data_IF_367414054533
#
_entry.id   IF_367414054533
#
_cell.length_a   1.000
_cell.length_b   1.000
_cell.length_c   1.000
_cell.angle_alpha   90.00
_cell.angle_beta   90.00
_cell.angle_gamma   90.00
#
_symmetry.space_group_name_H-M   'P 1'
#
loop_
_entity.id
_entity.type
_entity.pdbx_description
1 polymer ?
#
# COMPACT_ATOMS: atom_id res chain seq x y z
N UNK A 1 3.04 12.75 9.71
CA UNK A 1 2.52 13.61 8.99
C UNK A 1 3.65 14.58 9.07
N UNK A 2 3.59 15.37 7.43
CA UNK A 2 3.91 16.48 6.80
C UNK A 2 5.10 16.30 6.79
N UNK A 3 6.20 15.03 7.10
CA UNK A 3 7.54 14.72 6.51
C UNK A 3 7.78 14.31 4.83
N UNK A 4 6.82 14.35 4.18
CA UNK A 4 6.59 14.41 3.01
C UNK A 4 5.57 14.93 2.45
N UNK A 5 5.99 16.54 2.21
CA UNK A 5 5.26 17.08 1.53
C UNK A 5 4.00 17.24 0.83
N UNK A 6 4.15 16.24 -0.54
CA UNK A 6 3.14 15.63 -1.54
C UNK A 6 2.76 14.09 -0.94
N UNK A 7 2.97 13.88 0.11
CA UNK A 7 2.30 12.37 0.55
C UNK A 7 1.30 12.24 1.68
N UNK A 8 -0.12 11.46 1.78
CA UNK A 8 -0.80 11.97 2.53
C UNK A 8 -0.30 11.64 4.12
N UNK A 9 -0.91 12.33 4.47
CA UNK A 9 -0.71 11.84 6.35
C UNK A 9 -0.61 11.18 7.02
N UNK A 10 -1.67 10.42 6.67
CA UNK A 10 -2.11 8.82 7.45
C UNK A 10 -1.63 7.75 6.46
N UNK A 11 -0.35 7.93 5.41
CA UNK A 11 0.78 7.06 5.43
C UNK A 11 1.68 6.84 5.79
N UNK A 12 2.15 5.57 5.92
CA UNK A 12 3.37 4.87 6.28
C UNK A 12 4.62 5.22 5.17
N UNK A 13 5.97 6.18 6.43
CA UNK A 13 6.69 6.15 4.66
C UNK A 13 8.29 6.00 6.13
N UNK A 14 9.27 5.82 5.05
CA UNK A 14 10.30 5.61 5.36
C UNK A 14 11.46 6.78 4.88
N UNK A 15 11.92 7.41 5.79
CA UNK A 15 12.90 8.18 6.14
C UNK A 15 13.56 8.33 7.52
N UNK A 16 14.66 9.07 6.90
CA UNK A 16 15.64 9.65 8.23
C UNK A 16 15.37 9.68 9.56
N UNK A 17 15.77 9.40 10.34
CA UNK A 17 15.09 9.62 11.65
C UNK A 17 16.32 9.36 13.07
N UNK A 18 15.95 10.09 14.18
CA UNK A 18 16.91 10.43 15.05
C UNK A 18 15.96 9.43 15.98
N UNK A 19 16.51 8.03 16.94
CA UNK A 19 16.27 7.08 17.43
C UNK A 19 16.86 7.62 18.91
N UNK A 20 16.13 7.86 20.09
CA UNK A 20 16.58 8.12 21.33
C UNK A 20 16.18 7.56 22.87
N UNK A 21 15.89 8.54 24.00
CA UNK A 21 15.59 7.71 24.94
C UNK A 21 13.52 8.70 25.11
N UNK A 22 13.52 9.51 24.04
CA UNK A 22 12.54 10.06 24.07
C UNK A 22 11.71 9.49 22.85
N UNK A 23 12.19 8.37 22.20
CA UNK A 23 11.31 7.75 21.25
C UNK A 23 12.13 7.92 20.08
N UNK A 24 11.02 7.81 18.80
CA UNK A 24 11.25 7.72 17.18
C UNK A 24 10.83 8.96 16.84
N UNK A 25 12.03 10.21 16.34
CA UNK A 25 11.70 11.14 15.79
C UNK A 25 11.77 11.26 14.79
N UNK A 26 11.32 11.58 13.18
CA UNK A 26 11.68 11.26 11.53
C UNK A 26 11.97 12.89 11.43
N UNK A 27 12.68 12.51 10.53
CA UNK A 27 13.42 13.88 9.84
C UNK A 27 12.57 14.38 8.43
N UNK A 28 12.19 15.71 8.19
CA UNK A 28 11.33 15.91 7.39
C UNK A 28 12.25 16.72 6.20
N UNK A 29 11.67 16.10 4.98
CA UNK A 29 12.30 15.82 4.10
C UNK A 29 12.00 16.88 2.74
N UNK A 30 12.63 18.18 3.15
CA UNK A 30 11.93 19.34 2.73
C UNK A 30 11.66 19.76 1.00
N UNK A 31 13.18 19.32 0.16
CA UNK A 31 12.96 19.42 -0.91
C UNK A 31 12.72 17.54 -1.98
N UNK A 32 12.11 17.16 -1.06
CA UNK A 32 11.51 16.19 -2.25
C UNK A 32 10.93 16.08 -3.49
N UNK A 33 11.61 16.04 -4.63
CA UNK A 33 11.00 15.87 -5.88
C UNK A 33 9.14 15.36 -5.85
N UNK A 34 8.84 16.49 -6.88
CA UNK A 34 7.25 16.12 -6.92
C UNK A 34 6.92 15.24 -7.72
N UNK A 35 7.99 14.82 -8.89
CA UNK A 35 7.63 13.75 -9.88
C UNK A 35 7.98 12.49 -9.19
N UNK A 36 8.58 12.70 -8.27
CA UNK A 36 8.76 11.09 -7.63
C UNK A 36 7.56 10.78 -6.67
N UNK A 37 7.25 11.81 -5.58
CA UNK A 37 5.99 11.69 -5.03
C UNK A 37 5.09 11.20 -5.57
N UNK A 38 4.79 11.69 -7.25
CA UNK A 38 3.54 11.22 -7.93
C UNK A 38 3.75 9.94 -8.27
N UNK A 39 4.62 9.05 -8.23
CA UNK A 39 5.17 7.73 -8.34
C UNK A 39 4.68 7.44 -7.40
N UNK A 40 5.20 7.89 -6.08
CA UNK A 40 4.54 6.92 -4.57
C UNK A 40 2.97 7.05 -4.20
N UNK A 41 2.78 7.97 -4.84
CA UNK A 41 1.27 7.88 -4.81
C UNK A 41 0.59 7.10 -5.38
N UNK A 42 0.98 6.37 -6.63
CA UNK A 42 0.47 5.37 -7.47
C UNK A 42 0.31 4.60 -5.89
N UNK A 43 1.65 3.80 -5.42
CA UNK A 43 2.00 2.84 -4.54
C UNK A 43 1.36 3.12 -3.39
N UNK A 44 1.13 4.05 -2.78
CA UNK A 44 0.06 4.79 -1.61
C UNK A 44 -1.28 4.06 -2.22
N UNK A 45 -2.18 4.01 -3.38
CA UNK A 45 -3.21 3.69 -3.11
C UNK A 45 -3.24 2.52 -3.28
N UNK A 46 -2.19 1.27 -3.90
CA UNK A 46 -2.68 0.06 -3.79
C UNK A 46 -2.70 -0.52 -2.78
N UNK A 47 -1.51 0.22 -1.72
CA UNK A 47 -1.13 0.06 -0.20
C UNK A 47 -2.58 0.08 0.60
N UNK A 48 -2.79 1.22 0.32
CA UNK A 48 -4.20 1.93 1.54
C UNK A 48 -5.69 0.62 0.61
N UNK A 49 -5.54 0.35 -0.58
CA UNK A 49 -6.31 -0.74 -1.03
C UNK A 49 -6.66 -2.17 -0.58
N UNK A 50 -5.23 -2.21 0.03
CA UNK A 50 -4.73 -3.75 0.58
C UNK A 50 -5.31 -3.44 1.70
N UNK A 51 -4.97 -2.79 2.70
CA UNK A 51 -5.27 -2.32 3.34
C UNK A 51 -7.19 -2.75 4.17
N UNK A 52 -7.12 -2.16 3.18
CA UNK A 52 -9.12 -1.72 3.64
C UNK A 52 -9.82 -3.17 3.04
N UNK A 53 -8.91 -4.11 1.74
CA UNK A 53 -9.74 -5.65 1.56
C UNK A 53 -9.12 -6.26 2.85
N UNK A 54 -8.09 -6.01 3.61
CA UNK A 54 -8.05 -6.94 5.02
C UNK A 54 -9.19 -6.62 5.88
N UNK A 55 -9.05 -5.18 6.33
CA UNK A 55 -9.97 -4.91 6.91
C UNK A 55 -11.66 -4.57 7.07
N UNK A 56 -12.05 -5.04 5.78
CA UNK A 56 -13.23 -4.84 5.57
C UNK A 56 -13.56 -6.76 4.80
N UNK A 57 -12.70 -7.42 5.17
CA UNK A 57 -12.96 -8.51 4.57
C UNK A 57 -13.23 -8.62 3.27
N UNK A 58 -12.82 -7.83 2.32
CA UNK A 58 -13.20 -8.20 1.03
C UNK A 58 -12.02 -8.19 -0.28
N UNK A 59 -13.03 -9.28 -0.86
CA UNK A 59 -12.57 -9.70 -2.24
C UNK A 59 -12.23 -8.86 -3.22
N UNK A 60 -13.14 -8.23 -3.65
CA UNK A 60 -13.27 -7.03 -4.27
C UNK A 60 -12.22 -6.06 -4.33
N UNK A 61 -12.18 -5.64 -2.77
CA UNK A 61 -10.94 -4.81 -2.42
C UNK A 61 -9.58 -5.11 -3.10
N UNK A 62 -9.32 -6.26 -2.63
CA UNK A 62 -8.40 -6.98 -2.81
C UNK A 62 -7.63 -7.26 -4.40
N UNK A 63 -8.74 -7.78 -5.02
CA UNK A 63 -8.93 -7.27 -6.39
C UNK A 63 -8.03 -6.13 -7.06
N UNK A 64 -9.14 -4.81 -6.58
CA UNK A 64 -8.74 -3.92 -7.11
C UNK A 64 -7.48 -3.40 -6.44
N UNK A 65 -6.83 -3.87 -5.49
CA UNK A 65 -5.21 -3.45 -5.30
C UNK A 65 -4.37 -3.95 -6.17
N UNK A 66 -4.67 -5.25 -6.89
CA UNK A 66 -3.92 -5.87 -8.01
C UNK A 66 -4.37 -5.02 -9.34
N UNK A 67 -5.48 -4.77 -9.24
CA UNK A 67 -5.22 -4.23 -11.35
C UNK A 67 -4.42 -2.45 -10.48
N UNK A 68 -4.72 -1.93 -9.38
CA UNK A 68 -3.87 -0.41 -9.35
C UNK A 68 -2.49 -0.84 -9.33
N UNK A 69 -2.00 -1.49 -9.38
CA UNK A 69 -0.31 -1.96 -9.50
C UNK A 69 -0.06 -1.96 -10.79
N UNK A 70 0.61 -0.58 -10.71
CA UNK A 70 1.59 -0.98 -11.83
C UNK A 70 2.65 -1.77 -12.58
N UNK A 71 2.55 -2.73 -11.86
CA UNK A 71 3.16 -3.93 -12.47
C UNK A 71 2.39 -4.89 -13.31
N UNK A 72 1.18 -4.80 -12.72
CA UNK A 72 0.03 -5.92 -13.10
C UNK A 72 -0.67 -5.56 -14.23
N UNK A 73 -0.78 -5.97 -15.57
CA UNK A 73 -0.84 -5.67 -16.89
C UNK A 73 -1.93 -6.54 -17.36
N UNK A 74 -2.36 -7.54 -16.96
CA UNK A 74 -3.49 -8.32 -17.62
C UNK A 74 -4.64 -8.54 -16.28
N UNK A 75 -5.40 -7.91 -16.25
CA UNK A 75 -7.01 -7.66 -15.25
C UNK A 75 -7.52 -9.15 -15.01
N UNK A 76 -7.88 -10.20 -15.94
CA UNK A 76 -7.96 -11.78 -16.19
C UNK A 76 -7.01 -12.34 -15.59
N UNK A 77 -5.81 -12.09 -15.57
CA UNK A 77 -5.03 -13.04 -14.83
C UNK A 77 -4.62 -12.51 -13.29
N UNK A 78 -4.76 -11.38 -12.94
CA UNK A 78 -4.62 -10.67 -11.72
C UNK A 78 -5.95 -11.38 -10.80
N UNK A 79 -7.52 -11.46 -11.21
CA UNK A 79 -8.31 -12.26 -10.86
C UNK A 79 -7.61 -13.87 -10.49
N UNK A 80 -7.56 -13.93 -11.84
CA UNK A 80 -6.82 -15.78 -11.49
C UNK A 80 -5.89 -15.77 -10.23
N UNK A 81 -4.90 -15.07 -10.59
CA UNK A 81 -3.96 -15.33 -9.49
C UNK A 81 -4.58 -14.65 -8.08
N UNK A 82 -5.60 -13.79 -8.26
CA UNK A 82 -6.21 -13.69 -6.22
C UNK A 82 -7.18 -15.03 -5.83
N UNK A 83 -7.51 -15.56 -6.83
CA UNK A 83 -8.16 -17.14 -7.11
C UNK A 83 -7.26 -17.82 -6.55
N UNK A 84 -6.38 -18.26 -6.98
CA UNK A 84 -5.49 -18.98 -6.45
C UNK A 84 -4.89 -18.86 -5.08
N UNK A 85 -3.92 -17.49 -4.85
CA UNK A 85 -3.56 -16.91 -3.77
C UNK A 85 -4.41 -17.31 -2.60
N UNK A 86 -6.08 -17.17 -2.38
CA UNK A 86 -6.84 -17.26 -1.74
C UNK A 86 -7.23 -19.10 -1.15
N UNK A 87 -7.14 -19.90 -2.87
CA UNK A 87 -6.92 -21.04 -2.56
C UNK A 87 -6.30 -21.93 -2.08
N UNK A 88 -4.91 -21.39 -1.77
CA UNK A 88 -4.00 -22.25 -1.49
C UNK A 88 -3.03 -21.43 -0.25
N UNK A 89 -3.51 -20.58 0.24
CA UNK A 89 -3.41 -19.88 1.29
C UNK A 89 -4.78 -19.82 2.13
N UNK A 90 -5.81 -20.27 2.06
CA UNK A 90 -7.34 -20.57 2.49
C UNK A 90 -7.33 -20.10 4.15
N UNK A 91 -6.73 -20.71 4.89
CA UNK A 91 -5.81 -20.35 6.69
C UNK A 91 -5.96 -18.85 6.40
N UNK A 92 -5.11 -18.62 5.71
CA UNK A 92 -4.96 -16.93 5.72
C UNK A 92 -5.39 -15.89 5.10
N UNK A 93 -5.98 -16.30 4.19
CA UNK A 93 -7.08 -15.46 3.33
C UNK A 93 -8.12 -15.83 2.58
N UNK A 94 -8.83 -16.80 3.37
CA UNK A 94 -10.08 -17.48 3.23
C UNK A 94 -11.10 -16.89 3.83
N UNK A 95 -10.91 -15.95 4.81
CA UNK A 95 -12.02 -14.64 5.13
C UNK A 95 -12.09 -13.71 4.08
N UNK A 96 -11.66 -13.63 2.99
CA UNK A 96 -11.89 -12.79 1.81
C UNK A 96 -13.12 -13.09 1.23
N UNK A 97 -14.34 -12.52 1.11
CA UNK A 97 -15.60 -12.95 0.57
C UNK A 97 -15.97 -11.81 -0.36
#
# INVERSE_FOLDING_TARGET
KGYIKHLPDNFVVEIPGIVNKEGVCGLKLENYPVDFASLLMNQTSVMRLTAEAILEKSKAKALKALLADPVVDNAVQAEKLLGTMIEIQKQHLGYLI
#
